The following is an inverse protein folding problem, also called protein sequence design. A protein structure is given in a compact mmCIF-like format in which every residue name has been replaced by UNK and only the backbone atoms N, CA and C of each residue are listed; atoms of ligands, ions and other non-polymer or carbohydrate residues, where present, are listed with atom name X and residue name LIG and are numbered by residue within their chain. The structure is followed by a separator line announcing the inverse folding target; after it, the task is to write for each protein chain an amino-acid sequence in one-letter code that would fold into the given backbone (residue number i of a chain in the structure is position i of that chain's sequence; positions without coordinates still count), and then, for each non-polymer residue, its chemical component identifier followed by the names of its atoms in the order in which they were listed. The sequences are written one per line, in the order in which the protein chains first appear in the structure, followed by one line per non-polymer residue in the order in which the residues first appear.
data_IF_527888315048
#
_entry.id   IF_527888315048
#
_cell.length_a   1.000
_cell.length_b   1.000
_cell.length_c   1.000
_cell.angle_alpha   90.00
_cell.angle_beta   90.00
_cell.angle_gamma   90.00
#
_symmetry.space_group_name_H-M   'P 1'
#
loop_
_entity.id
_entity.type
_entity.pdbx_description
1 polymer ?
#
# COMPACT_ATOMS: atom_id res chain seq x y z
N UNK A 1 -45.52 4.99 -23.58
CA UNK A 1 -45.12 3.29 -22.83
C UNK A 1 -43.98 3.33 -23.33
N UNK A 2 -42.50 3.12 -22.96
CA UNK A 2 -41.51 2.06 -23.19
C UNK A 2 -41.09 2.96 -21.75
N UNK A 3 -40.97 1.41 -20.66
CA UNK A 3 -40.90 1.60 -19.16
C UNK A 3 -39.18 1.90 -19.37
N UNK A 4 -38.75 2.61 -18.50
CA UNK A 4 -37.58 2.71 -17.91
C UNK A 4 -37.22 1.16 -16.83
N UNK A 5 -36.12 0.75 -16.83
CA UNK A 5 -35.21 0.08 -16.41
C UNK A 5 -34.77 0.87 -15.41
N UNK A 6 -35.70 -0.25 -13.86
CA UNK A 6 -35.51 0.13 -12.68
C UNK A 6 -33.86 0.41 -11.76
N UNK A 7 -33.64 1.23 -10.58
CA UNK A 7 -32.66 1.19 -10.45
C UNK A 7 -32.30 0.22 -9.35
N UNK A 8 -31.55 -1.01 -9.72
CA UNK A 8 -30.83 -1.53 -8.77
C UNK A 8 -30.05 -1.08 -7.27
N UNK A 9 -30.08 -0.71 -5.55
CA UNK A 9 -28.84 -0.12 -5.28
C UNK A 9 -28.61 -1.09 -4.87
N UNK A 10 -28.01 -2.49 -5.35
CA UNK A 10 -26.82 -3.64 -4.52
C UNK A 10 -25.67 -2.77 -4.12
N UNK A 11 -25.78 -2.02 -3.27
CA UNK A 11 -25.05 -1.73 -1.84
C UNK A 11 -25.26 -2.25 -0.73
N UNK A 12 -25.13 -3.06 -0.55
CA UNK A 12 -25.26 -4.24 0.46
C UNK A 12 -24.11 -3.88 1.77
N UNK A 13 -23.65 -2.30 2.00
CA UNK A 13 -23.13 -2.44 3.68
C UNK A 13 -23.80 -3.53 4.31
N UNK A 14 -23.58 -4.83 4.61
CA UNK A 14 -23.75 -5.06 5.71
C UNK A 14 -23.48 -4.17 7.07
N UNK A 15 -24.52 -3.49 7.47
CA UNK A 15 -24.09 -3.18 8.82
C UNK A 15 -24.03 -4.37 10.06
N UNK A 16 -23.30 -4.28 10.61
CA UNK A 16 -22.56 -5.49 11.55
C UNK A 16 -23.53 -5.32 12.50
N UNK A 17 -24.51 -5.46 13.06
CA UNK A 17 -25.62 -6.50 14.28
C UNK A 17 -24.82 -5.52 15.62
N UNK A 18 -25.27 -4.60 16.05
CA UNK A 18 -24.61 -4.23 17.33
C UNK A 18 -24.59 -5.43 18.53
N UNK A 19 -25.28 -6.45 18.74
CA UNK A 19 -25.08 -7.27 19.21
C UNK A 19 -24.34 -8.74 19.09
N UNK A 20 -24.09 -8.24 17.58
CA UNK A 20 -22.88 -9.35 17.08
C UNK A 20 -21.70 -9.00 17.19
N UNK A 21 -21.20 -7.84 17.35
CA UNK A 21 -20.05 -6.92 17.89
C UNK A 21 -19.36 -7.13 19.36
N UNK A 22 -20.43 -7.10 20.28
CA UNK A 22 -20.80 -6.89 21.50
C UNK A 22 -20.29 -8.95 22.04
N UNK A 23 -20.82 -9.74 21.21
CA UNK A 23 -20.65 -11.34 21.16
C UNK A 23 -19.23 -11.60 20.74
N UNK A 24 -18.14 -10.43 19.71
CA UNK A 24 -17.30 -10.78 19.10
C UNK A 24 -16.39 -10.40 20.06
N UNK A 25 -16.61 -9.13 20.76
CA UNK A 25 -15.63 -8.36 21.43
C UNK A 25 -15.67 -9.73 23.24
N UNK A 26 -16.88 -10.09 23.75
CA UNK A 26 -16.91 -11.58 24.73
C UNK A 26 -16.11 -12.27 24.59
N UNK A 27 -16.05 -12.74 23.20
CA UNK A 27 -15.57 -13.87 22.89
C UNK A 27 -13.90 -13.78 23.16
N UNK A 28 -13.27 -12.87 22.40
CA UNK A 28 -12.13 -12.10 22.52
C UNK A 28 -11.18 -12.28 23.87
N UNK A 29 -12.32 -11.42 24.49
CA UNK A 29 -11.52 -11.36 26.27
C UNK A 29 -11.92 -12.31 26.98
N UNK A 30 -12.83 -13.44 26.75
CA UNK A 30 -12.85 -14.33 27.64
C UNK A 30 -12.32 -15.54 27.26
N UNK A 31 -11.46 -15.51 25.76
CA UNK A 31 -10.07 -16.33 25.12
C UNK A 31 -11.67 -17.75 24.89
N UNK A 32 -12.40 -17.22 24.29
CA UNK A 32 -13.27 -18.56 24.11
C UNK A 32 -13.07 -19.17 22.73
N UNK A 33 -13.27 -20.65 22.91
CA UNK A 33 -12.53 -21.14 21.35
C UNK A 33 -11.37 -21.37 21.21
N UNK A 34 -11.05 -20.93 19.47
CA UNK A 34 -9.69 -21.42 19.11
C UNK A 34 -9.18 -19.74 18.56
N UNK A 35 -7.66 -19.84 18.36
CA UNK A 35 -6.91 -18.88 17.38
C UNK A 35 -7.27 -18.51 16.21
N UNK A 36 -8.06 -19.48 15.25
CA UNK A 36 -8.89 -19.12 14.22
C UNK A 36 -9.70 -18.45 14.46
N UNK A 37 -10.82 -19.15 15.51
CA UNK A 37 -12.10 -17.85 15.64
C UNK A 37 -11.77 -16.45 16.18
N UNK A 38 -10.53 -16.31 16.75
CA UNK A 38 -9.98 -15.02 17.55
C UNK A 38 -9.38 -14.25 16.26
N UNK A 39 -9.18 -14.82 15.14
CA UNK A 39 -8.72 -14.62 13.99
C UNK A 39 -9.33 -13.78 13.20
N UNK A 40 -10.95 -14.51 12.93
CA UNK A 40 -11.87 -14.25 12.43
C UNK A 40 -12.83 -13.07 12.92
N UNK A 41 -12.43 -13.04 14.28
CA UNK A 41 -13.64 -12.21 15.19
C UNK A 41 -12.68 -10.56 14.90
N UNK A 42 -11.64 -10.89 15.57
CA UNK A 42 -10.77 -9.54 14.98
C UNK A 42 -10.84 -9.22 13.63
N UNK A 43 -10.60 -10.15 12.32
CA UNK A 43 -10.96 -9.35 11.14
C UNK A 43 -12.61 -8.56 10.66
N UNK A 44 -13.22 -9.05 11.35
CA UNK A 44 -14.96 -8.40 11.65
C UNK A 44 -15.03 -7.59 12.10
N UNK A 45 -14.00 -7.19 13.52
CA UNK A 45 -14.22 -6.05 14.28
C UNK A 45 -13.42 -5.08 13.41
N UNK A 46 -12.17 -5.15 12.48
CA UNK A 46 -11.44 -4.50 11.83
C UNK A 46 -12.61 -4.02 10.55
N UNK A 47 -13.25 -4.91 10.01
CA UNK A 47 -14.13 -4.33 9.06
C UNK A 47 -14.98 -3.70 8.97
N UNK A 48 -15.61 -3.83 10.54
CA UNK A 48 -16.73 -2.56 11.10
C UNK A 48 -16.13 -1.64 11.73
N UNK A 49 -15.11 -1.51 11.53
CA UNK A 49 -14.55 -0.36 11.78
C UNK A 49 -13.55 0.35 12.89
N UNK A 50 -13.81 -0.85 13.84
CA UNK A 50 -12.57 -0.63 14.87
C UNK A 50 -10.81 -0.73 14.77
N UNK A 51 -10.75 0.12 15.18
CA UNK A 51 -9.04 0.18 14.91
C UNK A 51 -8.36 -0.98 16.10
N UNK A 52 -7.53 -1.24 15.57
CA UNK A 52 -6.54 -2.13 16.62
C UNK A 52 -6.09 -1.72 18.11
N UNK A 53 -6.56 -0.70 18.21
CA UNK A 53 -6.15 0.54 19.94
C UNK A 53 -7.71 0.07 20.36
N UNK A 54 -8.66 0.20 19.94
CA UNK A 54 -9.84 -0.14 20.31
C UNK A 54 -10.39 -1.64 20.95
N UNK A 55 -9.69 -2.38 20.08
CA UNK A 55 -9.89 -3.94 20.24
C UNK A 55 -8.90 -3.83 21.47
N UNK A 56 -7.62 -3.84 21.65
CA UNK A 56 -7.30 -4.04 22.69
C UNK A 56 -7.79 -3.60 24.00
N UNK A 57 -7.97 -2.86 24.16
CA UNK A 57 -8.63 -1.73 25.48
C UNK A 57 -9.92 -2.98 25.71
N UNK A 58 -10.88 -3.24 24.56
CA UNK A 58 -12.10 -4.35 24.84
C UNK A 58 -11.80 -5.73 24.75
N UNK A 59 -10.58 -6.09 24.78
CA UNK A 59 -10.52 -7.63 24.87
C UNK A 59 -9.00 -8.26 25.39
N UNK A 60 -8.07 -7.04 25.53
CA UNK A 60 -6.92 -7.63 25.81
C UNK A 60 -5.89 -7.84 24.91
N UNK A 61 -6.13 -8.45 23.52
CA UNK A 61 -5.32 -8.64 22.28
C UNK A 61 -4.50 -7.60 21.65
N UNK A 62 -3.28 -7.90 21.98
CA UNK A 62 -1.99 -6.90 21.40
C UNK A 62 -1.92 -6.55 20.03
N UNK A 63 -2.17 -5.40 18.92
CA UNK A 63 -2.08 -5.36 18.01
C UNK A 63 -1.02 -5.79 17.35
N UNK A 64 -0.15 -7.05 17.71
CA UNK A 64 0.93 -7.34 17.19
C UNK A 64 -0.02 -9.07 17.10
N UNK A 65 -0.60 -9.46 18.55
CA UNK A 65 -1.25 -10.61 18.80
C UNK A 65 -2.66 -10.72 17.24
N UNK A 66 -3.28 -9.54 17.29
CA UNK A 66 -4.14 -9.40 16.24
C UNK A 66 -3.76 -9.70 15.14
N UNK A 67 -2.74 -8.72 14.21
CA UNK A 67 -2.22 -9.11 13.18
C UNK A 67 -1.65 -10.63 13.04
N UNK A 68 -0.90 -11.41 14.13
CA UNK A 68 -0.82 -12.63 14.01
C UNK A 68 -2.01 -13.56 13.78
N UNK A 69 -3.16 -13.74 14.49
CA UNK A 69 -3.95 -14.23 14.16
C UNK A 69 -5.17 -14.22 13.12
N UNK A 70 -5.40 -12.83 12.83
CA UNK A 70 -6.08 -12.24 11.64
C UNK A 70 -5.08 -13.25 10.23
N UNK A 71 -4.07 -13.00 9.72
CA UNK A 71 -3.60 -13.36 9.16
C UNK A 71 -2.89 -14.43 9.01
N UNK A 72 -2.90 -15.43 10.26
CA UNK A 72 -2.78 -16.73 10.66
C UNK A 72 -3.95 -17.69 10.36
N UNK A 73 -5.23 -17.13 10.53
CA UNK A 73 -6.22 -17.69 10.58
C UNK A 73 -6.23 -17.56 8.46
N UNK A 74 -5.86 -16.62 7.94
CA UNK A 74 -6.46 -16.32 6.92
C UNK A 74 -6.04 -17.65 5.72
N UNK A 75 -4.40 -18.24 6.34
CA UNK A 75 -3.45 -19.01 6.22
C UNK A 75 -4.40 -20.34 6.25
N UNK A 76 -4.86 -20.42 7.46
CA UNK A 76 -5.55 -21.76 7.82
C UNK A 76 -6.89 -21.54 6.68
N UNK A 77 -7.71 -21.26 6.76
CA UNK A 77 -8.79 -21.52 5.30
C UNK A 77 -8.40 -20.99 4.17
N UNK A 78 -7.18 -20.92 3.95
CA UNK A 78 -6.52 -20.81 2.22
C UNK A 78 -6.33 -22.13 2.59
N UNK A 79 -5.58 -23.19 3.23
CA UNK A 79 -5.27 -24.41 3.06
C UNK A 79 -6.29 -25.56 2.81
N UNK A 80 -7.67 -25.37 3.95
CA UNK A 80 -8.65 -26.11 4.43
C UNK A 80 -9.65 -25.88 2.92
N UNK A 81 -9.71 -24.89 2.51
CA UNK A 81 -10.21 -24.85 0.75
C UNK A 81 -9.32 -25.61 -0.17
N UNK A 82 -7.65 -25.64 0.18
CA UNK A 82 -7.25 -26.24 -1.06
C UNK A 82 -7.50 -27.38 -0.71
N UNK A 83 -7.52 -28.30 0.56
CA UNK A 83 -8.11 -29.38 0.45
C UNK A 83 -9.34 -29.69 0.42
N UNK A 84 -10.20 -29.04 0.04
CA UNK A 84 -11.70 -29.26 0.48
C UNK A 84 -11.64 -29.31 -1.20
N UNK A 85 -11.28 -28.23 -2.36
CA UNK A 85 -11.07 -28.47 -3.40
C UNK A 85 -10.56 -29.43 -4.29
N UNK A 86 -10.45 -30.42 -4.05
CA UNK A 86 -9.26 -31.39 -4.48
C UNK A 86 -8.09 -31.21 -5.24
N UNK A 87 -7.78 -29.73 -5.40
CA UNK A 87 -7.01 -28.73 -6.24
C UNK A 87 -5.08 -29.41 -6.41
N UNK A 88 -5.24 -30.05 -4.76
CA UNK A 88 -3.72 -30.51 -3.99
C UNK A 88 -4.17 -32.08 -3.60
N UNK A 89 -2.80 -32.92 -4.16
CA UNK A 89 -2.91 -34.54 -3.45
C UNK A 89 -1.71 -33.94 -2.48
N UNK A 90 -2.32 -33.66 -1.12
CA UNK A 90 -1.56 -33.83 -0.15
C UNK A 90 -0.72 -35.48 -0.50
N UNK A 91 1.17 -35.48 -0.34
CA UNK A 91 1.51 -36.61 -0.75
C UNK A 91 1.28 -37.78 0.32
N UNK A 92 1.39 -37.58 1.61
CA UNK A 92 1.19 -37.97 2.63
C UNK A 92 0.29 -38.56 3.59
N UNK A 93 -1.13 -38.10 2.88
CA UNK A 93 -2.54 -38.25 3.57
C UNK A 93 -2.41 -38.40 5.08
N UNK A 94 -1.54 -37.81 5.73
CA UNK A 94 -1.35 -37.58 7.34
C UNK A 94 -2.66 -36.20 7.54
N UNK A 95 -3.12 -35.92 8.71
CA UNK A 95 -3.82 -35.19 9.02
C UNK A 95 -3.35 -34.20 9.73
N UNK A 96 -2.60 -33.17 8.80
CA UNK A 96 -2.09 -32.06 9.20
C UNK A 96 -2.47 -31.15 9.69
N UNK A 97 -3.80 -30.43 9.78
CA UNK A 97 -4.43 -29.81 10.40
C UNK A 97 -4.93 -29.34 11.86
N UNK A 98 -4.89 -30.91 11.80
CA UNK A 98 -4.91 -31.31 13.41
C UNK A 98 -4.19 -30.50 14.66
N UNK A 99 -2.61 -30.70 14.22
CA UNK A 99 -1.81 -29.48 14.73
C UNK A 99 -1.92 -28.16 14.86
N UNK A 100 -2.81 -27.67 14.00
CA UNK A 100 -3.25 -26.38 14.10
C UNK A 100 -4.26 -25.91 14.50
N UNK A 101 -4.90 -26.65 14.91
CA UNK A 101 -6.58 -26.34 15.49
C UNK A 101 -6.61 -25.46 16.76
N UNK A 102 -5.51 -25.94 17.94
CA UNK A 102 -5.15 -25.07 19.16
C UNK A 102 -4.55 -24.33 19.21
N UNK A 103 -3.33 -24.56 18.43
CA UNK A 103 -1.94 -23.63 18.60
C UNK A 103 -1.09 -23.47 16.93
N UNK A 104 -0.14 -22.55 16.98
CA UNK A 104 0.46 -22.65 15.29
C UNK A 104 -0.06 -21.73 14.83
N UNK A 105 -0.85 -20.52 15.49
CA UNK A 105 -0.97 -19.13 14.39
C UNK A 105 0.47 -18.12 14.51
N UNK A 106 1.31 -18.39 14.79
CA UNK A 106 3.13 -17.77 14.74
C UNK A 106 3.15 -18.61 13.56
N UNK A 107 3.26 -20.04 13.51
CA UNK A 107 3.76 -20.53 12.23
C UNK A 107 2.75 -20.65 11.22
N UNK A 108 1.94 -20.37 10.85
CA UNK A 108 1.15 -20.14 10.11
C UNK A 108 0.84 -18.84 9.43
N UNK A 109 1.74 -18.00 10.54
CA UNK A 109 1.54 -16.37 10.07
C UNK A 109 2.92 -16.34 9.14
N UNK A 110 4.12 -17.23 9.19
CA UNK A 110 5.40 -16.84 8.37
C UNK A 110 4.96 -17.64 6.85
N UNK A 111 4.02 -18.24 6.47
CA UNK A 111 3.33 -19.09 5.31
C UNK A 111 2.48 -17.66 4.77
N UNK A 112 2.24 -16.52 4.89
CA UNK A 112 1.75 -15.58 4.52
C UNK A 112 2.14 -15.32 2.85
N UNK A 113 3.19 -15.15 3.11
CA UNK A 113 3.58 -14.76 1.28
C UNK A 113 3.66 -16.00 0.42
N UNK A 114 3.14 -16.88 0.39
CA UNK A 114 2.82 -18.11 -0.11
C UNK A 114 1.57 -18.31 -1.01
N UNK A 115 1.75 -18.93 -2.19
CA UNK A 115 0.31 -19.08 -2.74
C UNK A 115 -0.58 -19.89 -1.93
N UNK A 116 -1.86 -20.16 -2.03
CA UNK A 116 -2.74 -21.30 -1.89
C UNK A 116 -2.39 -22.79 -1.82
N UNK A 117 -1.46 -23.16 -3.01
CA UNK A 117 -0.92 -24.61 -3.33
C UNK A 117 0.60 -24.66 -2.12
N UNK A 118 1.09 -23.98 -2.52
CA UNK A 118 2.49 -23.52 -1.83
C UNK A 118 2.38 -24.09 0.15
N UNK A 119 1.61 -23.59 0.29
CA UNK A 119 0.83 -22.92 1.84
C UNK A 119 0.28 -24.64 2.35
N UNK A 120 -0.42 -25.61 1.71
CA UNK A 120 -0.71 -26.83 1.75
C UNK A 120 1.10 -27.95 1.82
N UNK A 121 1.21 -27.66 0.60
CA UNK A 121 2.71 -28.52 1.03
C UNK A 121 4.04 -27.94 2.07
N UNK A 122 4.06 -26.38 2.17
CA UNK A 122 4.60 -26.57 3.31
C UNK A 122 4.35 -27.01 4.54
N UNK A 123 2.79 -26.28 4.95
CA UNK A 123 2.41 -26.79 6.14
C UNK A 123 2.94 -28.34 6.44
N UNK A 124 2.49 -29.60 5.78
CA UNK A 124 2.38 -31.09 5.34
C UNK A 124 3.65 -31.13 5.94
N UNK A 125 4.73 -30.29 5.02
CA UNK A 125 6.25 -30.80 5.38
C UNK A 125 6.58 -29.93 6.96
N UNK A 126 6.44 -29.02 7.39
CA UNK A 126 6.28 -28.45 8.89
C UNK A 126 5.96 -29.60 9.86
N UNK A 127 4.82 -30.07 9.77
CA UNK A 127 3.99 -31.07 10.47
C UNK A 127 5.06 -32.49 10.60
N UNK A 128 5.58 -33.12 9.26
CA UNK A 128 6.52 -34.23 8.99
C UNK A 128 7.68 -34.30 10.02
N UNK A 129 8.66 -33.07 9.84
CA UNK A 129 9.66 -32.76 10.12
C UNK A 129 9.48 -31.75 11.46
N UNK A 130 8.74 -31.39 12.15
CA UNK A 130 8.14 -30.93 13.64
C UNK A 130 8.77 -29.18 13.68
N UNK A 131 8.65 -28.60 12.27
CA UNK A 131 9.65 -27.23 12.10
C UNK A 131 8.63 -26.26 13.25
N UNK A 132 9.62 -25.28 13.73
CA UNK A 132 9.38 -24.31 14.93
C UNK A 132 8.79 -23.08 13.94
N UNK A 133 8.60 -21.76 14.26
CA UNK A 133 8.49 -20.99 13.75
C UNK A 133 9.76 -20.00 12.70
N UNK A 134 10.88 -20.53 13.14
CA UNK A 134 11.93 -19.80 12.46
C UNK A 134 12.64 -20.50 11.29
N UNK A 135 12.57 -21.92 11.27
CA UNK A 135 12.11 -23.17 10.58
C UNK A 135 11.24 -22.82 9.33
N UNK A 136 10.04 -22.42 9.98
CA UNK A 136 9.05 -21.70 9.41
C UNK A 136 9.33 -20.84 8.47
N UNK A 137 9.58 -19.91 8.79
CA UNK A 137 10.21 -18.53 8.03
C UNK A 137 11.13 -18.81 7.58
N UNK A 138 12.16 -19.61 7.68
CA UNK A 138 13.30 -20.03 6.72
C UNK A 138 12.31 -20.56 5.68
N UNK A 139 12.01 -21.86 5.89
CA UNK A 139 10.96 -22.63 4.18
C UNK A 139 10.02 -21.76 3.78
N UNK A 140 9.31 -20.81 3.87
CA UNK A 140 8.16 -19.83 3.55
C UNK A 140 9.34 -19.24 2.35
N UNK A 141 10.70 -18.92 2.92
CA UNK A 141 11.41 -17.86 1.98
C UNK A 141 12.07 -18.99 0.95
N UNK A 142 12.32 -19.95 1.58
CA UNK A 142 13.43 -21.20 0.96
C UNK A 142 12.25 -21.08 -0.40
N UNK A 143 11.17 -21.22 -0.47
CA UNK A 143 10.10 -21.88 -1.39
C UNK A 143 9.82 -20.59 -2.66
N UNK A 144 9.61 -19.43 -1.58
CA UNK A 144 9.23 -18.06 -2.78
C UNK A 144 10.29 -17.80 -3.46
N UNK A 145 11.72 -17.96 -2.89
CA UNK A 145 12.75 -17.61 -4.02
C UNK A 145 12.90 -18.92 -4.83
N UNK A 146 12.83 -19.70 -4.82
CA UNK A 146 12.90 -21.27 -5.69
C UNK A 146 11.73 -21.37 -6.75
N UNK A 147 10.38 -20.78 -6.45
CA UNK A 147 9.56 -20.19 -7.21
C UNK A 147 9.53 -19.35 -8.10
N UNK A 148 10.53 -18.47 -8.21
CA UNK A 148 11.01 -17.44 -9.37
C UNK A 148 11.86 -17.74 -9.50
N UNK A 149 12.67 -18.89 -9.43
CA UNK A 149 13.59 -19.66 -10.83
C UNK A 149 12.95 -19.74 -11.98
N UNK A 150 13.55 -19.52 -12.92
CA UNK A 150 12.94 -19.85 -14.62
C UNK A 150 13.19 -21.44 -14.48
N UNK A 151 14.28 -22.09 -14.44
CA UNK A 151 14.55 -23.28 -14.55
C UNK A 151 14.67 -23.98 -13.00
N UNK A 152 14.89 -25.19 -13.01
CA UNK A 152 15.08 -26.02 -11.86
C UNK A 152 16.53 -26.48 -11.77
N UNK A 153 17.19 -25.67 -10.54
CA UNK A 153 18.86 -26.54 -10.50
C UNK A 153 19.29 -27.98 -10.90
N UNK A 154 19.75 -27.78 -11.11
CA UNK A 154 20.77 -29.39 -11.45
C UNK A 154 20.41 -30.13 -10.27
N UNK A 155 20.14 -31.06 -10.53
CA UNK A 155 20.35 -32.12 -9.08
C UNK A 155 19.03 -32.12 -7.96
N UNK A 156 18.64 -31.29 -7.77
CA UNK A 156 17.21 -30.72 -7.16
C UNK A 156 15.85 -30.56 -8.00
N UNK A 157 14.80 -30.86 -6.88
CA UNK A 157 13.83 -30.97 -7.24
C UNK A 157 12.71 -29.84 -6.96
N UNK A 158 11.24 -29.43 -6.98
CA UNK A 158 10.12 -28.98 -6.61
C UNK A 158 9.88 -29.24 -5.10
N UNK A 159 10.28 -30.43 -4.85
CA UNK A 159 10.07 -30.52 -3.32
C UNK A 159 10.35 -29.66 -2.08
N UNK A 160 9.33 -29.71 -1.53
CA UNK A 160 9.95 -28.98 0.13
C UNK A 160 11.44 -29.06 0.40
N UNK A 161 11.79 -30.44 0.66
CA UNK A 161 12.85 -30.57 1.29
C UNK A 161 13.80 -30.19 0.21
N UNK A 162 14.02 -30.81 -0.62
CA UNK A 162 15.00 -30.01 -2.15
C UNK A 162 15.10 -28.60 -2.14
N UNK A 163 14.07 -27.98 -1.83
CA UNK A 163 14.24 -26.30 -2.09
C UNK A 163 14.96 -26.33 -0.98
N UNK A 164 14.86 -26.55 0.17
CA UNK A 164 15.31 -26.31 1.53
C UNK A 164 16.82 -27.10 1.61
N UNK A 165 17.11 -28.06 1.11
CA UNK A 165 18.54 -28.71 0.74
C UNK A 165 19.17 -27.37 -0.33
N UNK A 166 18.57 -27.50 -1.21
CA UNK A 166 19.06 -25.66 -1.99
C UNK A 166 19.47 -24.71 -1.72
N UNK A 167 18.78 -23.80 -0.61
CA UNK A 167 19.12 -23.30 0.50
C UNK A 167 20.09 -23.61 0.81
N UNK A 168 20.38 -24.77 1.73
CA UNK A 168 21.37 -24.70 2.36
C UNK A 168 22.78 -24.77 1.49
N UNK A 169 22.36 -25.72 0.69
CA UNK A 169 23.63 -25.70 -0.50
C UNK A 169 24.19 -24.41 -1.40
N UNK A 170 23.05 -23.50 -1.04
CA UNK A 170 23.66 -22.16 -2.26
C UNK A 170 24.56 -21.66 -0.78
N UNK A 171 23.72 -21.08 0.54
CA UNK A 171 24.25 -20.69 1.50
C UNK A 171 25.89 -21.23 2.19
N UNK A 172 25.75 -22.49 2.12
CA UNK A 172 27.10 -23.70 2.50
C UNK A 172 28.37 -23.18 1.54
N UNK A 173 28.25 -22.78 0.32
CA UNK A 173 28.76 -22.25 -0.62
C UNK A 173 29.32 -21.27 -0.32
N UNK A 174 28.93 -20.06 0.64
CA UNK A 174 29.20 -19.11 0.71
C UNK A 174 29.73 -18.59 2.10
N UNK A 175 29.62 -19.55 2.55
CA UNK A 175 30.00 -19.72 3.94
C UNK A 175 31.75 -20.19 4.04
N UNK A 176 32.58 -19.01 5.14
CA UNK A 176 33.89 -19.10 5.07
C UNK A 176 34.34 -19.80 6.37
N UNK A 177 33.32 -20.06 7.42
CA UNK A 177 33.68 -20.64 8.68
C UNK A 177 33.04 -21.79 8.14
N UNK A 178 33.80 -23.27 8.60
CA UNK A 178 33.69 -24.57 8.53
C UNK A 178 32.85 -24.97 9.16
N UNK A 179 32.64 -24.73 10.79
CA UNK A 179 31.60 -24.72 11.57
C UNK A 179 30.32 -24.48 11.02
N UNK A 180 30.04 -23.23 10.69
CA UNK A 180 28.46 -22.60 10.02
C UNK A 180 28.17 -23.59 8.87
N UNK A 181 29.12 -23.63 7.91
CA UNK A 181 29.73 -24.41 6.75
C UNK A 181 28.55 -26.12 6.96
N UNK A 182 29.61 -26.71 7.96
CA UNK A 182 28.84 -28.05 8.26
C UNK A 182 27.16 -28.06 8.73
N UNK A 183 26.83 -27.51 9.77
CA UNK A 183 25.59 -26.91 10.22
C UNK A 183 24.79 -26.88 8.86
N UNK A 184 25.07 -26.21 8.12
CA UNK A 184 24.29 -25.96 7.16
C UNK A 184 24.25 -27.37 6.09
N UNK A 185 24.97 -27.66 5.89
CA UNK A 185 25.29 -28.57 5.42
C UNK A 185 24.57 -30.17 5.91
N UNK A 186 24.66 -30.33 7.37
CA UNK A 186 23.99 -31.31 8.28
C UNK A 186 22.11 -31.10 7.78
N UNK A 187 21.40 -29.34 8.17
CA UNK A 187 20.19 -28.91 7.99
C UNK A 187 20.17 -29.57 6.76
N UNK A 188 20.61 -29.18 5.63
CA UNK A 188 19.98 -29.66 3.97
C UNK A 188 20.34 -31.36 4.15
N UNK A 189 21.22 -31.80 4.41
CA UNK A 189 21.20 -33.43 4.68
C UNK A 189 19.75 -34.06 5.16
N UNK A 190 19.50 -33.40 6.74
CA UNK A 190 18.36 -34.21 7.46
C UNK A 190 16.98 -33.86 6.60
N UNK A 191 16.85 -32.71 5.99
CA UNK A 191 15.45 -32.19 5.06
C UNK A 191 15.30 -32.38 3.45
N UNK A 192 16.59 -33.04 3.05
CA UNK A 192 16.66 -32.92 1.86
C UNK A 192 15.63 -34.54 1.44
N UNK A 193 14.64 -34.61 0.02
CA UNK A 193 13.53 -35.30 -0.42
C UNK A 193 14.66 -36.57 -1.42
N UNK A 194 15.23 -35.98 -2.40
CA UNK A 194 15.62 -36.74 -2.98
C UNK A 194 17.32 -37.33 -3.09
N UNK A 195 17.62 -38.20 -3.44
CA UNK A 195 19.14 -38.22 -3.37
C UNK A 195 20.48 -37.71 -3.92
N UNK A 196 19.81 -37.38 -5.39
CA UNK A 196 20.10 -36.12 -5.57
C UNK A 196 21.04 -35.19 -5.16
N UNK A 197 19.69 -33.97 -4.32
CA UNK A 197 20.27 -33.12 -3.59
C UNK A 197 20.91 -33.90 -2.58
N UNK A 198 20.73 -35.11 -2.27
CA UNK A 198 21.81 -35.20 -1.18
C UNK A 198 23.36 -35.44 -1.47
N UNK A 199 23.22 -36.16 -2.65
CA UNK A 199 24.54 -36.14 -3.43
C UNK A 199 25.35 -34.37 -3.85
N UNK A 200 24.87 -33.92 -3.82
CA UNK A 200 24.90 -32.21 -4.02
C UNK A 200 25.50 -31.39 -2.70
N UNK A 201 24.75 -31.99 -1.60
CA UNK A 201 25.17 -31.30 -0.45
C UNK A 201 26.61 -32.21 0.12
N UNK A 202 26.29 -33.82 0.00
CA UNK A 202 27.84 -34.40 0.26
C UNK A 202 29.18 -33.84 -0.46
N UNK A 203 28.87 -33.79 -1.67
CA UNK A 203 30.01 -32.82 -2.32
C UNK A 203 30.40 -31.87 -1.80
N UNK A 204 29.80 -30.51 -0.65
CA UNK A 204 30.82 -30.08 -0.10
C UNK A 204 31.39 -30.04 0.74
N UNK A 205 31.14 -31.27 1.55
CA UNK A 205 32.38 -31.68 2.18
C UNK A 205 33.72 -31.80 1.99
N UNK A 206 33.67 -32.23 0.54
CA UNK A 206 35.13 -32.71 -0.25
C UNK A 206 35.71 -31.01 -0.64
N UNK A 207 34.36 -30.45 -1.41
CA UNK A 207 34.99 -29.23 -1.67
C UNK A 207 34.56 -27.67 -1.67
N UNK A 208 35.89 -27.47 -0.81
CA UNK A 208 36.08 -25.64 0.07
C UNK A 208 36.13 -24.98 -0.81
N UNK A 209 35.64 -24.62 -2.16
CA UNK A 209 35.12 -23.75 -2.94
C UNK A 209 34.57 -22.49 -2.88
N UNK A 210 34.63 -21.49 -2.53
CA UNK A 210 33.70 -20.13 -1.92
C UNK A 210 33.23 -19.53 -3.21
N UNK A 211 32.07 -19.31 -2.99
CA UNK A 211 31.42 -18.30 -4.32
C UNK A 211 30.40 -17.41 -3.44
N UNK A 212 31.25 -16.13 -3.95
CA UNK A 212 30.45 -15.19 -3.33
C UNK A 212 29.51 -14.49 -3.52
N UNK A 213 28.05 -14.34 -2.93
CA UNK A 213 27.38 -13.70 -4.03
C UNK A 213 27.75 -12.33 -3.90
N UNK A 214 27.00 -11.58 -4.90
CA UNK A 214 27.08 -9.51 -5.31
C UNK A 214 26.37 -9.73 -4.40
N UNK A 215 26.00 -8.98 -3.37
CA UNK A 215 24.88 -8.30 -2.67
C UNK A 215 23.53 -7.60 -3.37
N UNK A 216 22.86 -8.13 -3.24
CA UNK A 216 21.39 -6.83 -3.39
C UNK A 216 22.18 -5.76 -3.32
N UNK A 217 21.80 -5.19 -4.77
CA UNK A 217 21.74 -3.67 -5.51
C UNK A 217 21.07 -2.97 -4.02
N UNK A 218 21.60 -1.59 -3.30
CA UNK A 218 20.90 -0.81 -2.61
C UNK A 218 19.76 -0.16 -3.19
N UNK A 219 18.79 -0.25 -2.23
CA UNK A 219 17.45 0.31 -2.89
C UNK A 219 17.14 1.66 -2.79
N UNK A 220 17.43 2.62 -3.72
CA UNK A 220 17.35 4.23 -4.28
C UNK A 220 15.90 4.52 -2.89
N UNK A 221 15.84 4.31 -1.88
CA UNK A 221 14.97 5.24 -0.70
C UNK A 221 15.26 6.72 -0.74
N UNK A 222 14.37 7.28 -0.86
CA UNK A 222 13.75 8.72 -0.54
C UNK A 222 12.87 8.79 1.10
N UNK A 223 12.89 9.97 1.93
CA UNK A 223 12.00 10.26 2.72
C UNK A 223 11.87 11.37 2.66
N UNK A 224 10.90 11.96 2.58
CA UNK A 224 10.37 13.27 2.41
C UNK A 224 10.06 13.94 4.01
N UNK A 225 11.16 15.02 4.49
CA UNK A 225 11.03 15.70 5.92
C UNK A 225 9.97 16.75 6.29
N UNK A 226 9.68 17.39 5.16
CA UNK A 226 8.71 18.68 5.22
C UNK A 226 8.03 19.05 4.33
N UNK A 227 6.74 19.49 5.14
CA UNK A 227 5.41 19.66 4.30
C UNK A 227 5.36 20.38 3.54
N UNK A 228 6.34 21.06 2.73
CA UNK A 228 6.89 21.87 2.08
C UNK A 228 7.29 21.35 0.81
N UNK A 229 7.92 20.02 0.84
CA UNK A 229 8.08 19.05 -0.21
C UNK A 229 6.75 18.23 -0.37
N UNK A 230 5.90 18.45 0.29
CA UNK A 230 4.76 17.33 0.07
C UNK A 230 3.94 18.20 -1.01
N UNK A 231 3.64 17.86 -2.31
CA UNK A 231 3.23 18.41 -3.18
C UNK A 231 1.23 18.07 -2.84
N UNK A 232 0.59 19.28 -3.01
CA UNK A 232 -1.15 19.06 -3.09
C UNK A 232 -1.42 19.20 -4.38
N UNK A 233 -2.42 18.19 -4.81
CA UNK A 233 -2.85 17.71 -6.01
C UNK A 233 -3.99 18.61 -6.11
N UNK A 234 -4.34 19.51 -7.13
CA UNK A 234 -6.01 20.34 -7.39
C UNK A 234 -6.35 19.95 -8.39
N UNK A 235 -7.64 20.29 -8.56
CA UNK A 235 -8.38 19.56 -9.83
C UNK A 235 -8.14 21.09 -10.42
N UNK A 236 -8.07 21.10 -11.79
CA UNK A 236 -8.35 22.25 -12.65
C UNK A 236 -9.15 22.64 -13.34
N UNK A 237 -10.05 23.71 -13.37
CA UNK A 237 -11.29 23.53 -13.80
C UNK A 237 -11.25 24.25 -15.53
N UNK A 238 -10.70 24.87 -15.77
CA UNK A 238 -10.02 25.45 -17.13
C UNK A 238 -8.94 26.71 -17.18
N UNK A 239 -9.46 27.38 -18.59
CA UNK A 239 -8.94 28.53 -18.60
C UNK A 239 -9.94 29.44 -18.85
N UNK A 240 -10.18 30.65 -18.15
CA UNK A 240 -11.00 31.43 -18.70
C UNK A 240 -11.56 32.21 -19.88
N UNK A 241 -12.44 32.66 -20.64
CA UNK A 241 -13.61 33.07 -19.93
C UNK A 241 -14.56 31.06 -19.62
N UNK A 242 -14.85 31.54 -18.07
CA UNK A 242 -15.06 29.98 -18.14
C UNK A 242 -16.81 30.20 -17.66
N UNK A 243 -17.77 29.15 -17.83
CA UNK A 243 -19.31 29.46 -16.74
C UNK A 243 -18.55 28.83 -15.17
N UNK A 244 -19.98 29.93 -14.47
CA UNK A 244 -20.22 28.75 -13.00
C UNK A 244 -20.67 27.74 -12.92
N UNK A 245 -21.34 26.81 -13.95
CA UNK A 245 -21.89 25.38 -13.89
C UNK A 245 -20.44 24.62 -13.82
N UNK A 246 -19.20 25.41 -15.15
CA UNK A 246 -18.09 24.96 -14.89
C UNK A 246 -17.38 24.50 -13.54
N UNK A 247 -17.23 25.66 -13.22
CA UNK A 247 -16.80 26.03 -11.72
C UNK A 247 -17.17 24.84 -10.36
N UNK A 248 -18.81 24.46 -10.50
CA UNK A 248 -19.82 23.93 -9.62
C UNK A 248 -19.26 22.43 -10.07
N UNK A 249 -19.36 21.91 -11.08
CA UNK A 249 -19.07 20.84 -11.49
C UNK A 249 -18.13 19.96 -10.85
N UNK A 250 -17.10 20.94 -10.71
CA UNK A 250 -15.37 19.95 -10.20
C UNK A 250 -16.01 19.30 -8.50
N UNK A 251 -15.68 17.94 -8.26
CA UNK A 251 -16.11 17.78 -7.17
C UNK A 251 -14.82 18.43 -6.09
N UNK A 252 -15.39 18.25 -4.75
CA UNK A 252 -14.25 18.17 -3.64
C UNK A 252 -13.41 16.84 -3.75
N UNK A 253 -12.06 17.63 -3.41
CA UNK A 253 -10.86 16.34 -3.80
C UNK A 253 -10.42 15.74 -2.33
N UNK A 254 -10.71 14.07 -2.02
CA UNK A 254 -10.18 13.78 -0.23
C UNK A 254 -9.12 12.88 -1.14
N UNK A 255 -8.00 13.72 -0.10
CA UNK A 255 -6.58 12.54 -0.45
C UNK A 255 -6.60 11.48 0.74
N UNK A 256 -6.62 10.37 0.19
CA UNK A 256 -6.39 9.42 0.76
C UNK A 256 -4.97 8.73 0.95
N UNK A 257 -5.16 8.69 2.49
CA UNK A 257 -3.38 7.67 3.15
C UNK A 257 -2.45 8.70 3.35
N UNK A 258 -1.09 7.95 4.08
CA UNK A 258 -0.36 8.90 3.86
C UNK A 258 0.62 9.98 2.69
N UNK A 259 0.04 9.07 1.32
CA UNK A 259 0.64 9.67 0.15
C UNK A 259 0.14 10.68 -0.35
N UNK A 260 -1.03 11.36 0.13
CA UNK A 260 -1.61 12.70 -0.58
C UNK A 260 -2.30 11.93 -1.82
N UNK A 261 -3.12 10.67 -1.99
CA UNK A 261 -3.48 9.84 -2.85
C UNK A 261 -5.04 10.35 -3.27
N UNK A 262 -5.47 10.92 -4.43
CA UNK A 262 -6.53 11.69 -5.15
C UNK A 262 -6.69 10.43 -5.92
N UNK A 263 -8.17 10.00 -5.50
CA UNK A 263 -9.10 9.04 -6.33
C UNK A 263 -10.17 9.74 -7.49
N UNK A 264 -10.20 9.89 -8.42
CA UNK A 264 -11.53 10.36 -9.07
C UNK A 264 -12.29 9.29 -10.11
N UNK A 265 -13.51 9.66 -10.13
CA UNK A 265 -14.05 8.66 -10.75
C UNK A 265 -15.38 8.88 -11.81
N UNK A 266 -14.68 10.98 -11.88
CA UNK A 266 -16.10 11.44 -12.31
C UNK A 266 -15.74 11.51 -14.06
N UNK A 267 -15.30 11.08 -15.05
CA UNK A 267 -14.78 11.24 -16.60
C UNK A 267 -13.53 11.73 -16.56
N UNK A 268 -13.60 12.92 -17.36
CA UNK A 268 -12.26 13.75 -17.82
C UNK A 268 -12.01 14.71 -16.73
N UNK A 269 -10.72 14.81 -15.65
CA UNK A 269 -10.29 16.02 -15.38
C UNK A 269 -9.06 16.29 -15.38
N UNK A 270 -8.67 17.30 -15.18
CA UNK A 270 -7.01 18.41 -15.11
C UNK A 270 -7.12 18.63 -13.33
N UNK A 271 -5.73 18.25 -13.93
CA UNK A 271 -5.30 18.02 -12.28
C UNK A 271 -3.53 19.23 -12.34
N UNK A 272 -3.47 19.56 -11.31
CA UNK A 272 -1.71 20.36 -11.32
C UNK A 272 -1.60 19.97 -9.81
N UNK A 273 0.13 19.88 -9.55
CA UNK A 273 0.44 19.99 -8.18
C UNK A 273 1.13 20.93 -8.12
N UNK A 274 1.14 21.33 -7.15
CA UNK A 274 1.12 22.75 -6.18
C UNK A 274 2.03 22.18 -5.21
N UNK A 275 3.23 23.26 -4.82
CA UNK A 275 3.94 22.82 -3.39
C UNK A 275 3.05 23.21 -2.32
N UNK A 276 3.49 22.24 -1.11
CA UNK A 276 2.94 22.35 -0.31
C UNK A 276 2.95 23.56 0.61
N UNK A 277 2.87 24.46 -0.13
CA UNK A 277 2.84 25.99 0.69
C UNK A 277 1.75 26.43 1.52
N UNK A 278 1.72 27.05 2.85
CA UNK A 278 1.17 27.28 3.83
C UNK A 278 -0.40 27.84 3.35
N UNK A 279 -0.06 28.38 2.51
CA UNK A 279 -1.71 28.88 1.83
C UNK A 279 -2.55 27.78 0.92
N UNK A 280 -1.85 26.92 0.34
CA UNK A 280 -2.51 25.89 -0.08
C UNK A 280 -3.19 24.74 0.98
N UNK A 281 -1.85 24.77 1.49
CA UNK A 281 -2.28 23.70 2.62
C UNK A 281 -3.44 23.84 3.62
N UNK A 282 -3.58 25.18 3.80
CA UNK A 282 -4.69 25.36 4.92
C UNK A 282 -6.29 25.62 4.15
N UNK A 283 -6.17 25.50 2.67
CA UNK A 283 -7.22 25.55 1.84
C UNK A 283 -7.87 24.44 1.63
N UNK A 284 -9.59 24.48 2.20
CA UNK A 284 -10.79 23.23 2.92
C UNK A 284 -11.01 22.81 1.48
N UNK A 285 -11.24 23.59 -0.04
CA UNK A 285 -11.61 23.33 -0.87
C UNK A 285 -10.83 23.89 -2.32
N UNK A 286 -9.72 23.77 -2.30
CA UNK A 286 -8.96 24.92 -3.71
C UNK A 286 -9.27 24.28 -4.82
N UNK A 287 -9.45 24.95 -5.51
CA UNK A 287 -9.32 24.74 -7.31
C UNK A 287 -8.47 25.75 -7.64
N UNK A 288 -7.72 24.94 -9.41
CA UNK A 288 -7.17 25.78 -9.87
C UNK A 288 -7.78 26.39 -11.34
N UNK A 289 -7.82 27.69 -11.88
CA UNK A 289 -8.19 28.39 -12.61
C UNK A 289 -6.77 28.86 -13.49
N UNK A 290 -6.91 28.85 -15.14
CA UNK A 290 -6.24 29.01 -15.67
C UNK A 290 -6.50 30.89 -16.55
N UNK A 291 -5.63 31.92 -16.57
CA UNK A 291 -6.36 33.11 -16.77
C UNK A 291 -4.30 34.02 -17.48
N UNK A 292 -4.93 35.27 -18.13
CA UNK A 292 -3.87 35.83 -18.51
C UNK A 292 -3.42 36.77 -17.80
N UNK A 293 -2.06 37.33 -17.52
CA UNK A 293 -2.06 37.95 -16.26
C UNK A 293 -2.64 39.75 -16.52
N UNK A 294 -2.91 40.37 -17.89
CA UNK A 294 -3.21 41.38 -18.17
C UNK A 294 -4.69 41.48 -18.26
N UNK A 295 -5.40 40.12 -18.20
CA UNK A 295 -6.98 40.10 -17.72
C UNK A 295 -7.36 40.62 -15.95
N UNK A 296 -6.34 40.39 -14.98
CA UNK A 296 -6.57 40.49 -13.75
C UNK A 296 -6.91 42.05 -13.80
N UNK A 297 -8.65 41.99 -12.17
CA UNK A 297 -8.37 43.51 -12.10
C UNK A 297 -7.44 44.81 -11.54
N UNK A 298 -5.92 43.64 -10.99
CA UNK A 298 -4.65 44.43 -10.69
C UNK A 298 -3.85 43.63 -11.69
N UNK A 299 -3.39 44.80 -12.07
CA UNK A 299 -2.30 44.41 -13.33
C UNK A 299 -0.97 44.30 -12.71
N UNK A 300 0.12 42.76 -12.97
CA UNK A 300 0.75 42.28 -12.55
C UNK A 300 1.85 43.26 -13.21
N UNK A 301 3.11 43.37 -12.47
CA UNK A 301 4.43 44.04 -13.53
C UNK A 301 4.81 42.66 -14.42
N UNK A 302 4.97 43.53 -15.48
CA UNK A 302 5.92 42.53 -16.43
C UNK A 302 5.53 42.30 -17.94
N UNK A 303 6.02 41.37 -18.51
CA UNK A 303 4.73 40.70 -20.08
C UNK A 303 3.66 39.85 -19.50
N UNK A 304 2.72 40.08 -20.22
CA UNK A 304 1.75 39.54 -20.29
C UNK A 304 1.87 37.84 -20.69
N UNK A 305 1.09 37.02 -19.38
CA UNK A 305 1.55 35.67 -19.85
C UNK A 305 0.12 34.89 -18.80
N UNK A 306 0.59 33.45 -19.12
CA UNK A 306 -0.72 32.74 -18.51
C UNK A 306 -0.12 32.19 -17.45
N UNK A 307 -0.98 32.84 -16.16
CA UNK A 307 -0.78 32.31 -14.96
C UNK A 307 -2.07 31.60 -14.11
N UNK A 308 -1.56 30.82 -13.50
CA UNK A 308 -2.37 29.84 -12.76
C UNK A 308 -2.83 30.59 -11.46
N UNK A 309 -3.98 30.63 -11.13
CA UNK A 309 -4.81 31.06 -10.33
C UNK A 309 -5.51 30.42 -9.26
N UNK A 310 -5.06 29.94 -8.22
CA UNK A 310 -5.69 28.82 -6.82
C UNK A 310 -6.49 29.80 -6.15
N UNK A 311 -7.57 28.93 -6.13
CA UNK A 311 -9.30 29.65 -5.17
C UNK A 311 -9.32 28.71 -4.19
N UNK A 312 -10.18 29.15 -2.69
CA UNK A 312 -10.82 27.90 -2.04
C UNK A 312 -12.04 29.02 -2.01
N UNK A 313 -12.52 27.61 -2.43
CA UNK A 313 -14.35 27.66 -2.80
C UNK A 313 -15.00 27.90 -1.65
N UNK A 314 -14.51 27.41 -0.12
CA UNK A 314 -15.02 27.36 1.19
C UNK A 314 -14.98 28.75 1.50
N UNK A 315 -14.25 29.93 1.45
CA UNK A 315 -13.82 31.46 1.16
C UNK A 315 -14.36 31.79 0.70
N UNK A 316 -15.86 32.45 1.31
CA UNK A 316 -17.10 33.35 0.58
C UNK A 316 -17.16 34.89 1.56
N UNK A 317 -16.42 34.64 2.48
CA UNK A 317 -16.54 35.72 3.33
C UNK A 317 -15.80 37.32 2.50
N UNK A 318 -16.65 37.97 2.51
CA UNK A 318 -15.69 38.84 1.99
C UNK A 318 -14.64 39.71 2.70
N UNK A 319 -14.20 40.18 2.69
CA UNK A 319 -12.51 41.29 3.12
C UNK A 319 -12.22 42.13 2.00
N UNK A 320 -11.95 43.44 2.60
CA UNK A 320 -11.23 44.19 1.63
C UNK A 320 -10.04 44.45 1.04
N UNK A 321 -9.14 43.13 1.55
CA UNK A 321 -8.00 43.02 1.13
C UNK A 321 -7.77 41.74 -0.10
N UNK A 322 -8.88 41.67 -0.62
CA UNK A 322 -9.41 39.83 -0.99
C UNK A 322 -9.73 40.00 -2.14
N UNK A 323 -9.63 39.00 -3.57
CA UNK A 323 -10.01 38.96 -5.06
C UNK A 323 -10.48 37.96 -4.73
N UNK A 324 -11.79 38.06 -5.33
CA UNK A 324 -12.90 37.23 -5.07
C UNK A 324 -13.35 36.26 -6.71
N UNK A 325 -13.63 35.28 -6.56
CA UNK A 325 -14.44 34.97 -7.98
C UNK A 325 -16.05 35.19 -7.70
N UNK A 326 -16.29 35.79 -8.70
CA UNK A 326 -17.97 35.92 -8.70
C UNK A 326 -18.58 35.49 -9.54
N UNK A 327 -19.96 35.09 -9.66
CA UNK A 327 -21.07 35.46 -11.04
C UNK A 327 -21.72 36.54 -11.75
N UNK A 328 -21.20 37.00 -12.94
CA UNK A 328 -21.35 38.11 -13.65
C UNK A 328 -22.21 37.23 -15.09
N UNK A 329 -23.55 37.37 -14.50
CA UNK A 329 -24.34 36.55 -15.74
C UNK A 329 -24.11 35.39 -16.44
N UNK A 330 -23.96 34.62 -15.44
CA UNK A 330 -23.54 32.86 -15.41
C UNK A 330 -21.83 32.79 -16.00
N UNK A 331 -21.19 33.30 -15.96
CA UNK A 331 -19.92 33.49 -16.03
C UNK A 331 -19.21 33.96 -14.81
N UNK A 332 -17.82 33.42 -14.87
CA UNK A 332 -17.12 33.64 -13.76
C UNK A 332 -15.59 35.05 -14.09
N UNK A 333 -15.86 35.24 -13.08
CA UNK A 333 -14.70 36.85 -13.52
C UNK A 333 -13.92 36.94 -12.03
N UNK A 334 -13.22 37.47 -11.52
CA UNK A 334 -12.30 37.99 -10.66
C UNK A 334 -12.31 39.46 -10.68
N UNK A 335 -13.10 39.52 -9.09
CA UNK A 335 -12.76 41.11 -8.75
C UNK A 335 -12.79 41.42 -7.16
N UNK A 336 -12.15 43.10 -7.10
CA UNK A 336 -12.36 42.98 -5.64
C UNK A 336 -13.36 43.89 -5.36
N UNK A 337 -13.20 44.42 -4.35
CA UNK A 337 -14.44 45.18 -3.75
C UNK A 337 -13.96 45.79 -2.76
N UNK A 338 -14.56 47.55 -2.72
CA UNK A 338 -14.15 48.46 -1.82
C UNK A 338 -15.04 47.99 -0.30
N UNK A 339 -16.52 47.81 -0.86
CA UNK A 339 -17.60 47.71 -0.08
C UNK A 339 -18.28 45.83 0.00
N UNK A 340 -18.95 45.41 0.75
CA UNK A 340 -19.65 44.46 0.57
C UNK A 340 -20.60 43.94 -0.53
N UNK A 341 -20.04 43.62 -1.56
CA UNK A 341 -20.75 43.53 -2.89
C UNK A 341 -22.38 42.42 -2.48
N UNK A 342 -23.11 43.18 -3.18
CA UNK A 342 -24.30 42.55 -2.75
C UNK A 342 -24.36 41.55 -4.12
N UNK A 343 -23.35 40.63 -4.63
CA UNK A 343 -23.14 39.33 -5.73
C UNK A 343 -23.02 38.23 -5.22
N UNK A 344 -22.97 37.43 -5.39
CA UNK A 344 -22.66 35.60 -4.64
C UNK A 344 -20.94 35.82 -4.93
N UNK A 345 -20.50 35.33 -4.44
CA UNK A 345 -19.08 35.56 -3.80
C UNK A 345 -18.93 33.52 -4.01
N UNK A 346 -18.15 33.15 -4.97
CA UNK A 346 -18.05 31.59 -5.28
C UNK A 346 -16.88 31.30 -4.69
N UNK A 347 -15.74 31.93 -4.54
CA UNK A 347 -14.78 31.46 -3.61
C UNK A 347 -13.43 32.70 -3.71
N UNK A 348 -12.06 32.62 -2.70
CA UNK A 348 -11.58 34.03 -2.62
C UNK A 348 -10.10 33.47 -3.27
N UNK A 349 -9.33 33.92 -3.95
CA UNK A 349 -8.54 33.83 -4.63
C UNK A 349 -7.04 33.63 -3.75
N UNK A 350 -6.23 32.56 -3.62
CA UNK A 350 -5.39 32.37 -2.39
C UNK A 350 -4.16 32.69 -3.35
N UNK A 351 -3.82 32.61 -4.37
CA UNK A 351 -2.16 32.64 -4.91
C UNK A 351 -2.51 32.59 -6.28
N UNK A 352 -1.69 33.73 -6.86
CA UNK A 352 -1.32 33.63 -8.31
C UNK A 352 0.10 33.21 -8.87
N UNK A 353 -0.13 31.96 -9.54
CA UNK A 353 0.93 31.65 -9.86
C UNK A 353 1.78 31.54 -11.45
N UNK A 354 2.75 32.41 -11.57
CA UNK A 354 3.13 32.79 -13.02
C UNK A 354 4.40 31.39 -13.42
N UNK A 355 4.32 31.08 -14.25
CA UNK A 355 5.00 29.90 -15.05
C UNK A 355 6.22 30.11 -14.23
N UNK A 356 7.03 28.67 -14.32
CA UNK A 356 8.52 28.37 -13.89
C UNK A 356 9.60 29.10 -15.13
N UNK A 357 9.91 30.35 -14.70
CA UNK A 357 11.17 30.42 -15.26
C UNK A 357 11.86 29.92 -16.01
N UNK A 358 12.14 29.79 -17.36
CA UNK A 358 12.91 28.57 -17.48
C UNK A 358 14.39 29.83 -18.67
N UNK A 359 15.29 29.73 -17.45
CA UNK A 359 16.18 30.24 -18.02
C UNK A 359 16.81 28.87 -18.69
N UNK A 360 17.59 29.27 -20.35
CA UNK A 360 18.13 28.75 -21.33
C UNK A 360 18.84 27.67 -20.65
N UNK A 361 18.53 25.92 -20.97
CA UNK A 361 18.95 25.53 -20.36
C UNK A 361 20.75 25.02 -20.68
N UNK A 362 21.21 25.90 -21.50
CA UNK A 362 22.18 25.91 -21.56
C UNK A 362 23.24 26.75 -20.76
N UNK A 363 22.12 27.59 -19.82
CA UNK A 363 23.29 28.23 -18.49
C UNK A 363 23.73 27.63 -17.08
N UNK A 364 22.67 26.51 -17.28
CA UNK A 364 23.09 25.26 -15.95
C UNK A 364 24.23 24.56 -16.32
N UNK A 365 24.75 24.08 -17.62
CA UNK A 365 26.08 23.62 -17.81
C UNK A 365 27.33 24.49 -17.33
N UNK A 366 27.05 25.94 -17.68
CA UNK A 366 28.29 26.83 -16.98
C UNK A 366 28.24 27.10 -15.33
N UNK A 367 27.41 26.97 -15.07
CA UNK A 367 27.64 27.03 -13.41
C UNK A 367 28.10 26.12 -12.62
N UNK A 368 28.55 24.83 -13.36
CA UNK A 368 29.77 23.81 -13.29
C UNK A 368 31.26 24.90 -12.62
N UNK A 369 31.25 25.96 -14.02
CA UNK A 369 32.56 26.60 -13.15
C UNK A 369 32.65 27.65 -12.11
N UNK A 370 32.33 27.42 -10.77
CA UNK A 370 32.80 27.93 -9.91
C UNK A 370 34.17 27.97 -9.71
N UNK A 371 34.76 29.01 -10.10
CA UNK A 371 35.28 30.03 -8.69
C UNK A 371 36.74 29.20 -8.15
N UNK A 372 37.53 29.67 -9.00
CA UNK A 372 38.90 29.48 -8.30
C UNK A 372 39.47 30.30 -7.10
#
# INVERSE_FOLDING_TARGET
MIETPENSPNSQEKSTNPVEIENLIGLLRRKESNWVEWGQACAKLQKAGYTSQQIFEATGFEPVQQNQVIVGSQVYTSIVNAKTAKNVQSQSGTDFLSRFERSGSDILYELRILTQEQRVIATEFIVEHNLDVDDAKDLAKAIKDFARMRTIPEGFSDRPGDIVAYQCWKLARQQNDLQQRSRLIAKGLKLANSQTARKQLEKLLTDFTIVSQRPAPRLPIYRMESEEELPRILPVVGKLPLNTEDLKAVPIVEEVGSHGIVKFSGGTGAWVGIPGWRVVMQAEDPVAVIENSDRLPTPIPGATEEVLLIIDRSQREWHEDGYFIVDQAGKIEMQCFDELPNIPLLGRVLLVLRPKKILDQEFVKDLLQFEE
#
